data_IF_480662651435
#
_entry.id   IF_480662651435
#
_cell.length_a   1.000
_cell.length_b   1.000
_cell.length_c   1.000
_cell.angle_alpha   90.00
_cell.angle_beta   90.00
_cell.angle_gamma   90.00
#
_symmetry.space_group_name_H-M   'P 1'
#
loop_
_entity.id
_entity.type
_entity.pdbx_description
1 polymer ?
#
# COMPACT_ATOMS: atom_id res chain seq x y z
N UNK A 1 -21.45 -13.08 -23.67
CA UNK A 1 -20.67 -12.12 -22.76
C UNK A 1 -20.18 -11.62 -23.93
N UNK A 2 -20.97 -10.22 -23.80
CA UNK A 2 -21.35 -8.77 -24.21
C UNK A 2 -19.93 -7.43 -24.28
N UNK A 3 -19.56 -7.09 -24.80
CA UNK A 3 -18.24 -6.22 -24.62
C UNK A 3 -19.10 -5.19 -23.65
N UNK A 4 -20.23 -4.58 -23.02
CA UNK A 4 -20.39 -4.09 -22.26
C UNK A 4 -20.43 -4.63 -21.05
N UNK A 5 -20.52 -6.24 -20.99
CA UNK A 5 -20.60 -7.05 -19.67
C UNK A 5 -18.96 -7.20 -18.98
N UNK A 6 -18.17 -7.49 -20.39
CA UNK A 6 -16.43 -7.39 -20.48
C UNK A 6 -15.67 -5.72 -19.79
N UNK A 7 -16.72 -4.72 -20.05
CA UNK A 7 -15.97 -3.49 -19.57
C UNK A 7 -16.60 -3.04 -18.58
N UNK A 8 -18.01 -3.43 -17.57
CA UNK A 8 -17.87 -3.51 -16.10
C UNK A 8 -17.66 -4.84 -15.38
N UNK A 9 -17.23 -5.99 -16.12
CA UNK A 9 -16.14 -6.57 -15.34
C UNK A 9 -14.54 -5.82 -15.56
N UNK A 10 -14.00 -5.22 -16.24
CA UNK A 10 -12.52 -4.90 -15.96
C UNK A 10 -12.82 -3.62 -15.34
N UNK A 11 -13.95 -2.67 -15.22
CA UNK A 11 -13.79 -1.74 -14.25
C UNK A 11 -14.24 -1.73 -13.04
N UNK A 12 -14.88 -2.95 -12.55
CA UNK A 12 -15.05 -2.99 -11.13
C UNK A 12 -13.45 -3.89 -10.69
N UNK A 13 -12.75 -4.82 -11.44
CA UNK A 13 -11.35 -4.89 -11.23
C UNK A 13 -10.65 -3.71 -11.09
N UNK A 14 -10.80 -2.27 -12.08
CA UNK A 14 -10.07 -1.58 -11.74
C UNK A 14 -9.98 -0.86 -10.58
N UNK A 15 -11.56 -0.60 -9.99
CA UNK A 15 -11.76 -0.24 -8.63
C UNK A 15 -11.26 -0.60 -7.60
N UNK A 16 -10.87 -1.97 -7.96
CA UNK A 16 -10.60 -3.10 -6.77
C UNK A 16 -9.35 -3.39 -6.51
N UNK A 17 -8.80 -2.51 -7.51
CA UNK A 17 -6.94 -2.60 -7.67
C UNK A 17 -6.75 -1.22 -7.07
N UNK A 18 -7.30 -0.52 -7.85
CA UNK A 18 -7.35 0.83 -6.99
C UNK A 18 -7.13 1.44 -5.61
N UNK A 19 -8.56 0.54 -5.27
CA UNK A 19 -8.53 0.84 -3.56
C UNK A 19 -7.75 0.09 -2.57
N UNK A 20 -7.52 -1.04 -3.42
CA UNK A 20 -6.55 -2.11 -2.52
C UNK A 20 -4.65 -1.30 -2.76
N UNK A 21 -4.81 -0.23 -3.82
CA UNK A 21 -2.95 0.13 -4.20
C UNK A 21 -2.73 1.60 -2.92
N UNK A 22 -4.21 1.96 -3.13
CA UNK A 22 -4.25 2.97 -1.94
C UNK A 22 -4.40 2.63 -0.22
N UNK A 23 -5.06 1.34 0.43
CA UNK A 23 -4.35 0.95 1.59
C UNK A 23 -2.83 0.46 1.64
N UNK A 24 -2.49 -0.54 0.09
CA UNK A 24 -1.30 -0.88 0.78
C UNK A 24 -0.15 0.28 0.39
N UNK A 25 -0.62 1.62 0.18
CA UNK A 25 0.31 2.73 -0.11
C UNK A 25 0.49 3.54 1.92
N UNK A 26 -1.17 3.54 1.79
CA UNK A 26 -1.26 4.13 3.65
C UNK A 26 -0.38 3.36 4.36
N UNK A 27 -0.49 1.89 4.16
CA UNK A 27 -0.07 1.01 5.30
C UNK A 27 1.50 0.78 4.86
N UNK A 28 2.27 0.97 4.05
CA UNK A 28 3.70 1.27 3.72
C UNK A 28 3.92 2.85 4.45
N UNK A 29 3.25 3.70 4.03
CA UNK A 29 3.25 5.23 4.82
C UNK A 29 3.66 5.11 6.57
N UNK A 30 2.87 3.96 6.80
CA UNK A 30 2.96 3.92 8.38
C UNK A 30 4.00 3.26 8.55
N UNK A 31 4.18 2.37 7.91
CA UNK A 31 5.59 1.38 8.49
C UNK A 31 6.76 2.48 8.18
N UNK A 32 6.74 3.13 7.16
CA UNK A 32 7.77 3.76 6.98
C UNK A 32 7.91 4.90 7.76
N UNK A 33 6.76 5.40 8.93
CA UNK A 33 6.94 6.53 9.84
C UNK A 33 7.45 5.62 10.77
N UNK A 34 7.05 4.30 11.13
CA UNK A 34 7.16 3.92 12.35
C UNK A 34 9.20 3.63 12.26
N UNK A 35 9.56 3.32 10.97
CA UNK A 35 10.65 2.54 10.89
C UNK A 35 11.70 4.06 10.76
N UNK A 36 11.39 5.15 10.60
CA UNK A 36 12.23 6.69 10.78
C UNK A 36 12.08 6.74 12.22
N UNK A 37 11.07 6.67 12.86
CA UNK A 37 11.43 6.99 14.37
C UNK A 37 12.05 5.73 15.49
N UNK A 38 12.18 4.42 14.67
CA UNK A 38 12.56 3.64 14.82
C UNK A 38 14.40 3.83 14.85
N UNK A 39 14.57 4.54 13.74
CA UNK A 39 16.33 4.89 13.46
C UNK A 39 16.40 6.14 14.20
N UNK A 40 15.73 7.21 14.39
CA UNK A 40 15.40 7.99 15.48
C UNK A 40 16.13 7.92 16.40
N UNK A 41 15.26 6.88 17.17
CA UNK A 41 15.35 6.43 18.52
C UNK A 41 16.67 5.62 19.01
N UNK A 42 17.00 4.74 17.65
CA UNK A 42 18.49 3.91 17.88
C UNK A 42 19.54 5.30 17.61
N UNK A 43 19.54 6.47 16.78
CA UNK A 43 20.28 7.13 16.96
C UNK A 43 20.53 7.54 18.49
N UNK A 44 19.49 8.19 18.92
CA UNK A 44 19.42 8.91 20.20
C UNK A 44 19.94 7.74 21.06
N UNK A 45 19.45 6.81 21.26
CA UNK A 45 20.35 5.77 21.92
C UNK A 45 22.23 5.68 21.55
N UNK A 46 22.05 5.65 21.02
CA UNK A 46 23.62 5.66 20.62
C UNK A 46 24.34 6.81 20.99
N UNK A 47 23.75 7.81 20.82
CA UNK A 47 24.56 9.13 21.62
C UNK A 47 24.38 9.14 22.75
N UNK A 48 23.22 8.70 23.55
CA UNK A 48 23.41 8.79 25.07
C UNK A 48 24.13 7.79 25.30
N UNK A 49 24.61 6.23 24.37
CA UNK A 49 25.42 5.24 25.13
C UNK A 49 26.80 5.67 25.10
N UNK A 50 27.17 6.89 23.89
CA UNK A 50 28.57 7.30 23.54
C UNK A 50 28.89 8.57 24.71
N UNK A 51 28.05 9.12 24.78
CA UNK A 51 27.98 9.94 26.08
C UNK A 51 27.96 9.17 27.65
N UNK A 52 26.84 8.01 27.59
CA UNK A 52 27.42 7.30 29.11
C UNK A 52 28.25 6.40 29.20
N UNK A 53 29.54 6.13 27.84
CA UNK A 53 30.66 5.79 28.28
C UNK A 53 31.40 6.94 28.65
N UNK A 54 31.30 7.71 27.98
CA UNK A 54 32.35 9.32 28.36
C UNK A 54 32.29 9.31 29.74
N UNK A 55 30.88 9.43 30.10
CA UNK A 55 30.37 10.12 31.76
C UNK A 55 30.72 8.62 32.76
N UNK A 56 30.83 7.43 32.43
CA UNK A 56 31.62 6.52 32.90
C UNK A 56 32.96 6.57 33.47
N UNK A 57 33.46 7.05 32.45
CA UNK A 57 34.98 7.28 33.12
C UNK A 57 35.25 8.60 33.82
N UNK A 58 34.56 9.71 33.58
CA UNK A 58 34.88 11.05 34.04
C UNK A 58 33.69 11.45 35.08
N UNK A 59 32.67 10.64 35.68
CA UNK A 59 31.57 10.84 36.73
C UNK A 59 30.83 10.05 37.16
N UNK A 60 31.00 9.13 38.17
CA UNK A 60 30.40 8.54 39.32
C UNK A 60 28.91 8.98 39.52
N UNK A 61 28.30 9.45 38.88
CA UNK A 61 26.67 9.70 39.14
C UNK A 61 25.95 8.42 39.22
N UNK A 62 24.84 8.46 40.36
CA UNK A 62 24.15 7.23 39.68
C UNK A 62 23.03 7.30 38.71
N UNK A 63 23.02 8.71 38.74
CA UNK A 63 21.50 9.09 37.55
C UNK A 63 22.45 9.07 35.91
N UNK A 64 23.68 8.91 35.70
CA UNK A 64 24.41 8.50 34.63
C UNK A 64 23.72 7.04 34.23
N UNK A 65 24.47 5.86 35.27
CA UNK A 65 24.50 4.86 35.10
C UNK A 65 23.07 4.26 34.90
N UNK A 66 21.79 4.40 35.72
CA UNK A 66 20.66 4.24 35.21
C UNK A 66 19.97 4.49 33.82
N UNK A 67 20.14 5.85 33.80
CA UNK A 67 20.38 6.37 32.06
C UNK A 67 20.78 5.62 31.27
N UNK A 68 21.97 4.93 30.89
CA UNK A 68 22.38 3.69 30.22
C UNK A 68 22.05 2.78 30.16
N UNK A 69 21.39 2.08 31.24
CA UNK A 69 20.85 1.02 31.89
C UNK A 69 19.34 0.57 30.72
N UNK A 70 18.67 1.90 31.25
CA UNK A 70 17.26 1.81 30.60
C UNK A 70 17.64 2.02 29.13
N UNK A 71 18.15 2.94 28.51
CA UNK A 71 18.49 3.31 27.22
C UNK A 71 19.26 1.74 26.45
N UNK A 72 19.56 1.29 27.15
CA UNK A 72 20.36 -0.53 26.05
C UNK A 72 18.95 -1.25 26.55
N UNK A 73 18.18 -1.39 27.29
CA UNK A 73 17.07 -1.88 27.71
C UNK A 73 15.83 -1.82 25.95
N UNK A 74 16.24 -0.60 25.80
CA UNK A 74 14.76 0.31 25.68
C UNK A 74 15.61 -0.07 23.87
N UNK A 75 16.64 0.22 23.73
CA UNK A 75 17.49 -0.28 22.43
C UNK A 75 17.56 -1.62 22.29
N UNK A 76 17.36 -2.48 23.24
CA UNK A 76 17.18 -4.27 23.14
C UNK A 76 16.14 -4.52 22.29
N UNK A 77 14.90 -4.05 23.40
CA UNK A 77 13.63 -4.19 23.02
C UNK A 77 13.31 -3.51 21.44
N UNK A 78 13.76 -2.71 20.72
CA UNK A 78 13.66 -2.01 19.79
C UNK A 78 14.21 -3.09 18.55
N UNK A 79 15.05 -3.44 18.67
CA UNK A 79 16.22 -4.36 17.86
C UNK A 79 15.16 -5.43 17.57
N UNK A 80 14.64 -6.57 18.80
CA UNK A 80 14.11 -7.57 18.96
C UNK A 80 12.92 -7.71 18.19
N UNK A 81 12.38 -6.26 18.53
CA UNK A 81 10.82 -6.30 18.08
C UNK A 81 11.06 -5.46 15.82
N UNK A 82 12.03 -5.13 15.99
CA UNK A 82 11.95 -5.06 14.40
C UNK A 82 12.66 -6.20 13.64
N UNK A 83 13.48 -6.64 13.85
CA UNK A 83 14.34 -8.42 14.11
C UNK A 83 12.87 -8.83 13.61
N UNK A 84 12.09 -9.15 14.66
CA UNK A 84 10.99 -10.44 14.89
C UNK A 84 9.94 -9.68 13.76
N UNK A 85 9.68 -9.31 13.38
CA UNK A 85 8.71 -8.45 12.83
C UNK A 85 9.09 -8.02 11.23
N UNK A 86 10.28 -8.31 10.74
CA UNK A 86 10.92 -8.07 9.51
C UNK A 86 10.36 -7.04 9.26
N UNK A 87 10.53 -5.59 9.52
CA UNK A 87 9.73 -4.72 8.97
C UNK A 87 10.40 -4.31 7.76
N UNK A 88 11.92 -4.08 7.53
CA UNK A 88 12.16 -3.80 6.31
C UNK A 88 11.74 -5.00 5.34
N UNK A 89 11.86 -5.98 5.38
CA UNK A 89 11.50 -7.18 4.41
C UNK A 89 9.57 -6.19 4.16
N UNK A 90 8.94 -6.45 5.08
CA UNK A 90 7.60 -6.43 4.99
C UNK A 90 7.78 -4.73 4.46
N UNK A 91 8.38 -3.80 4.51
CA UNK A 91 8.11 -2.38 3.57
C UNK A 91 8.61 -2.66 1.96
N UNK A 92 9.27 -3.49 1.86
CA UNK A 92 9.79 -3.81 0.76
C UNK A 92 8.79 -4.49 -0.21
N UNK A 93 8.70 -5.66 0.52
CA UNK A 93 7.33 -6.09 -0.23
C UNK A 93 5.70 -5.25 -0.23
N UNK A 94 5.32 -4.54 0.82
CA UNK A 94 4.70 -3.53 0.55
C UNK A 94 4.56 -2.72 -0.93
N UNK A 95 6.24 -1.83 -0.52
CA UNK A 95 6.47 -1.11 -1.54
C UNK A 95 6.30 -1.58 -3.13
N UNK A 96 6.76 -2.61 -3.29
CA UNK A 96 7.10 -3.72 -4.27
C UNK A 96 5.32 -3.63 -4.69
N UNK A 97 4.45 -4.11 -4.16
CA UNK A 97 2.86 -4.79 -4.34
C UNK A 97 2.75 -3.34 -4.64
N UNK A 98 2.70 -1.95 -4.04
CA UNK A 98 2.06 -1.03 -4.75
C UNK A 98 2.53 0.12 -6.18
N UNK A 99 3.51 -0.32 -6.13
CA UNK A 99 3.98 -0.45 -7.74
C UNK A 99 3.60 -1.18 -8.44
N UNK A 100 3.30 -2.61 -8.53
CA UNK A 100 2.81 -4.09 -9.15
C UNK A 100 1.36 -3.21 -9.41
N UNK A 101 0.58 -3.23 -8.19
CA UNK A 101 -0.60 -2.72 -8.37
C UNK A 101 -1.37 -1.02 -9.31
N UNK A 102 -0.19 -0.34 -9.16
CA UNK A 102 -0.14 0.37 -9.91
C UNK A 102 0.00 0.76 -11.53
N UNK A 103 0.73 -0.22 -11.67
CA UNK A 103 1.01 -0.70 -13.37
C UNK A 103 -0.06 -1.38 -13.85
N UNK A 104 -0.93 -2.52 -12.94
CA UNK A 104 -1.99 -2.84 -13.58
C UNK A 104 -2.87 -2.12 -13.38
N UNK A 105 -3.26 -1.26 -12.47
CA UNK A 105 -4.11 -0.21 -12.70
C UNK A 105 -4.16 0.93 -14.00
N UNK A 106 -2.85 1.10 -14.31
CA UNK A 106 -2.71 1.46 -15.95
C UNK A 106 -3.20 0.63 -17.00
N UNK A 107 -2.47 -0.92 -16.95
CA UNK A 107 -2.96 -1.71 -17.52
C UNK A 107 -4.58 -1.41 -17.93
N UNK A 108 -5.09 -2.19 -16.90
CA UNK A 108 -6.44 -1.50 -16.82
C UNK A 108 -7.41 -0.98 -17.47
N UNK A 109 -7.18 0.39 -17.09
CA UNK A 109 -7.52 1.44 -17.38
C UNK A 109 -7.17 1.56 -19.00
N UNK A 110 -5.97 1.28 -19.84
CA UNK A 110 -5.90 1.05 -21.07
C UNK A 110 -7.11 0.41 -21.90
N UNK A 111 -7.10 -0.85 -21.05
CA UNK A 111 -7.61 -2.41 -21.73
C UNK A 111 -9.10 -1.59 -21.65
N UNK A 112 -9.85 -0.81 -20.57
CA UNK A 112 -11.15 -0.35 -20.55
C UNK A 112 -11.19 0.61 -21.79
N UNK A 113 -10.70 1.19 -21.74
CA UNK A 113 -10.25 2.16 -23.13
C UNK A 113 -10.31 1.77 -24.26
N UNK A 114 -9.56 0.43 -24.28
CA UNK A 114 -9.31 0.00 -25.81
C UNK A 114 -11.15 -0.73 -25.74
N UNK A 115 -11.49 -1.10 -25.37
CA UNK A 115 -13.01 -1.85 -24.90
C UNK A 115 -14.23 -0.81 -25.49
N UNK A 116 -13.83 0.06 -24.50
CA UNK A 116 -14.90 1.34 -25.11
C UNK A 116 -14.70 2.31 -26.79
N UNK A 117 -13.48 2.03 -27.37
CA UNK A 117 -13.14 3.05 -28.48
C UNK A 117 -13.35 1.62 -29.52
N UNK A 118 -12.72 0.29 -29.24
CA UNK A 118 -12.98 -0.69 -30.07
C UNK A 118 -14.11 -0.77 -30.93
N UNK A 119 -14.04 -0.48 -32.32
CA UNK A 119 -15.72 -0.67 -33.12
C UNK A 119 -15.93 -2.02 -32.79
N UNK A 120 -17.20 -2.57 -33.31
CA UNK A 120 -17.47 -3.92 -33.61
C UNK A 120 -16.23 -4.81 -34.35
N UNK A 121 -15.66 -4.68 -35.24
CA UNK A 121 -14.88 -5.15 -36.22
C UNK A 121 -13.42 -5.13 -35.87
N UNK A 122 -12.67 -3.97 -34.75
CA UNK A 122 -11.05 -3.91 -35.11
C UNK A 122 -10.55 -4.82 -34.33
N UNK A 123 -11.19 -5.39 -33.11
CA UNK A 123 -10.26 -6.33 -31.68
C UNK A 123 -11.29 -7.32 -31.31
N UNK A 124 -10.78 -8.58 -31.58
CA UNK A 124 -11.57 -9.68 -31.20
C UNK A 124 -11.78 -9.73 -29.49
N UNK A 125 -12.75 -9.55 -29.43
CA UNK A 125 -13.42 -9.36 -27.73
C UNK A 125 -12.91 -10.96 -26.84
N UNK A 126 -12.32 -12.04 -27.28
CA UNK A 126 -11.09 -12.47 -26.79
C UNK A 126 -10.06 -12.43 -27.11
N UNK A 127 -9.21 -11.03 -27.38
CA UNK A 127 -8.32 -10.92 -26.60
C UNK A 127 -8.23 -9.62 -25.96
N UNK A 128 -9.07 -9.13 -25.94
CA UNK A 128 -9.43 -8.18 -24.50
C UNK A 128 -9.61 -9.39 -23.51
N UNK A 129 -10.44 -10.39 -23.37
CA UNK A 129 -10.93 -11.00 -22.76
C UNK A 129 -9.41 -11.50 -22.10
N UNK A 130 -8.78 -11.91 -22.93
CA UNK A 130 -7.43 -12.88 -22.25
C UNK A 130 -6.22 -11.55 -21.57
N UNK A 131 -6.34 -10.83 -21.97
CA UNK A 131 -5.98 -9.65 -21.11
C UNK A 131 -6.14 -9.07 -20.22
N UNK A 132 -7.55 -9.39 -19.58
CA UNK A 132 -8.75 -9.27 -18.94
C UNK A 132 -7.93 -10.34 -17.73
N UNK A 133 -8.29 -11.58 -18.27
CA UNK A 133 -7.63 -12.70 -16.84
C UNK A 133 -6.60 -12.73 -16.58
N UNK A 134 -5.75 -12.40 -17.74
CA UNK A 134 -3.98 -12.08 -17.21
C UNK A 134 -3.75 -11.28 -16.18
N UNK A 135 -4.22 -9.87 -16.46
CA UNK A 135 -4.69 -8.85 -15.22
C UNK A 135 -5.25 -9.43 -13.87
N UNK A 136 -6.75 -10.18 -14.37
CA UNK A 136 -7.10 -10.57 -12.91
C UNK A 136 -5.85 -11.68 -12.24
N UNK A 137 -5.41 -12.49 -12.97
CA UNK A 137 -4.22 -13.66 -12.22
C UNK A 137 -3.54 -12.96 -11.41
N UNK A 138 -2.42 -11.85 -12.25
CA UNK A 138 -1.69 -10.68 -11.42
C UNK A 138 -2.01 -10.27 -10.22
N UNK A 139 -3.56 -9.51 -10.20
CA UNK A 139 -3.65 -9.32 -9.16
C UNK A 139 -3.79 -10.41 -7.86
N UNK A 140 -4.69 -11.64 -8.21
CA UNK A 140 -4.69 -12.50 -7.70
C UNK A 140 -3.70 -13.34 -6.92
N UNK A 141 -2.32 -13.31 -7.68
CA UNK A 141 -1.04 -13.55 -7.07
C UNK A 141 -0.24 -12.33 -6.30
N UNK A 142 -1.20 -10.87 -5.97
CA UNK A 142 -0.44 -9.43 -5.33
C UNK A 142 -1.11 -10.01 -3.89
N UNK A 143 -2.78 -10.18 -4.38
CA UNK A 143 -3.54 -10.25 -3.27
C UNK A 143 -3.06 -11.23 -1.97
N UNK A 144 -2.79 -12.62 -2.57
CA UNK A 144 -2.14 -13.60 -1.90
C UNK A 144 -0.94 -13.17 -0.99
N UNK A 145 -0.21 -12.82 -1.27
CA UNK A 145 1.37 -12.14 -1.01
C UNK A 145 0.94 -10.97 0.12
N UNK A 146 0.17 -9.77 -0.18
CA UNK A 146 0.01 -9.24 0.86
C UNK A 146 -0.72 -9.41 2.11
N UNK A 147 0.48 -9.21 3.18
CA UNK A 147 -0.38 -9.79 4.46
C UNK A 147 -1.98 -8.77 4.68
N UNK A 148 -2.82 -9.26 5.61
CA UNK A 148 -3.97 -8.44 5.38
C UNK A 148 -3.93 -6.94 6.45
N UNK A 149 -4.44 -6.44 5.35
CA UNK A 149 -4.16 -4.67 6.34
C UNK A 149 -4.76 -4.61 7.62
N UNK A 150 -3.99 -4.43 8.47
CA UNK A 150 -4.88 -3.73 9.99
C UNK A 150 -5.90 -2.87 9.68
N UNK A 151 -7.15 -2.98 10.55
CA UNK A 151 -8.17 -2.18 10.11
C UNK A 151 -8.24 -0.69 10.67
N UNK A 152 -6.77 -0.20 11.42
CA UNK A 152 -6.47 1.51 11.31
C UNK A 152 -5.85 1.53 9.54
N UNK A 153 -5.25 0.94 9.31
CA UNK A 153 -5.23 1.48 7.75
C UNK A 153 -6.19 1.70 7.39
N UNK A 154 -7.06 0.72 6.95
CA UNK A 154 -8.53 0.65 6.13
C UNK A 154 -8.95 1.89 6.76
N UNK A 155 -9.46 2.18 8.13
CA UNK A 155 -9.42 3.82 8.34
C UNK A 155 -9.29 4.94 7.56
N UNK A 156 -7.70 4.88 7.71
CA UNK A 156 -7.12 5.97 7.53
C UNK A 156 -7.42 5.96 6.27
N UNK A 157 -6.95 4.59 4.88
CA UNK A 157 -7.27 4.83 3.26
C UNK A 157 -8.75 5.46 2.79
N UNK A 158 -9.63 4.80 3.91
CA UNK A 158 -10.64 5.17 3.75
C UNK A 158 -11.01 6.52 3.98
N UNK A 159 -10.80 7.47 5.01
CA UNK A 159 -10.69 8.62 5.08
C UNK A 159 -10.05 9.45 3.98
N UNK A 160 -8.82 9.45 3.59
CA UNK A 160 -8.09 9.72 2.82
C UNK A 160 -9.04 9.44 0.99
N UNK A 161 -9.80 8.47 1.02
CA UNK A 161 -10.46 8.34 -0.10
C UNK A 161 -11.72 9.21 -0.20
N UNK A 162 -12.76 9.08 0.94
CA UNK A 162 -13.85 10.44 1.25
C UNK A 162 -14.29 10.54 2.41
N UNK A 163 -14.81 11.69 2.56
CA UNK A 163 -15.63 11.99 3.25
C UNK A 163 -16.93 11.42 4.01
N UNK A 164 -17.18 10.45 3.48
CA UNK A 164 -18.46 9.79 3.29
C UNK A 164 -18.33 8.25 2.61
N UNK A 165 -18.55 7.24 3.58
CA UNK A 165 -18.67 5.77 3.46
C UNK A 165 -18.56 5.06 2.59
N UNK A 166 -17.25 3.69 2.93
CA UNK A 166 -16.82 2.76 2.11
C UNK A 166 -17.11 1.47 2.35
N UNK A 167 -18.60 1.35 1.79
CA UNK A 167 -19.11 -0.10 1.44
C UNK A 167 -19.13 -0.53 0.15
N UNK A 168 -19.73 0.29 -0.46
CA UNK A 168 -19.66 0.63 -2.10
C UNK A 168 -18.77 1.16 -2.64
N UNK A 169 -17.52 0.32 -3.46
CA UNK A 169 -16.71 1.12 -4.68
C UNK A 169 -17.00 1.78 -5.74
N UNK A 170 -18.21 1.58 -5.66
CA UNK A 170 -19.31 2.34 -7.17
C UNK A 170 -19.68 3.25 -6.74
N UNK A 171 -19.94 3.69 -5.24
CA UNK A 171 -20.15 5.07 -4.96
C UNK A 171 -18.70 5.85 -5.26
N UNK A 172 -17.66 5.23 -5.15
CA UNK A 172 -16.39 5.88 -5.34
C UNK A 172 -15.60 6.15 -7.22
N UNK A 173 -16.58 5.78 -7.80
CA UNK A 173 -16.17 5.60 -9.12
C UNK A 173 -15.80 6.79 -9.59
N UNK A 174 -16.19 8.19 -9.26
CA UNK A 174 -16.42 9.44 -10.05
C UNK A 174 -15.15 10.18 -9.36
N UNK A 175 -14.63 9.32 -7.93
CA UNK A 175 -13.31 10.02 -7.61
C UNK A 175 -11.80 9.00 -8.07
N UNK A 176 -12.37 8.13 -8.08
CA UNK A 176 -11.14 6.69 -8.06
C UNK A 176 -10.97 6.68 -10.23
N UNK A 177 -11.86 6.69 -10.56
CA UNK A 177 -11.94 7.05 -12.38
C UNK A 177 -11.96 8.50 -13.00
N UNK A 178 -11.52 8.24 -13.88
CA UNK A 178 -11.19 9.44 -14.84
C UNK A 178 -12.47 9.51 -15.76
N UNK A 179 -13.28 10.56 -15.87
CA UNK A 179 -14.50 10.69 -16.19
C UNK A 179 -15.38 9.93 -17.81
N UNK A 180 -14.30 9.62 -18.75
CA UNK A 180 -14.27 8.87 -19.75
C UNK A 180 -14.58 7.36 -19.67
N UNK A 181 -14.30 6.95 -18.31
CA UNK A 181 -14.70 5.74 -17.99
C UNK A 181 -15.99 5.24 -17.21
N UNK A 182 -17.23 6.30 -17.11
CA UNK A 182 -18.18 6.02 -15.84
C UNK A 182 -19.13 5.40 -16.07
N UNK A 183 -19.01 5.44 -17.78
CA UNK A 183 -20.34 5.25 -18.80
C UNK A 183 -19.70 4.20 -19.47
N UNK A 184 -20.14 3.03 -20.46
CA UNK A 184 -19.77 2.36 -21.24
C UNK A 184 -20.06 3.09 -22.58
N UNK A 185 -20.99 3.74 -22.69
CA UNK A 185 -22.02 4.72 -24.06
C UNK A 185 -22.02 6.05 -22.63
N UNK A 186 -21.74 7.19 -23.62
CA UNK A 186 -22.18 8.76 -23.20
C UNK A 186 -23.54 8.73 -23.10
N UNK A 187 -23.81 8.89 -22.07
CA UNK A 187 -25.43 9.58 -21.97
C UNK A 187 -25.40 10.59 -23.07
N UNK A 188 -26.70 10.90 -23.56
CA UNK A 188 -26.81 11.84 -25.28
C UNK A 188 -27.99 12.30 -24.20
#
# INVERSE_FOLDING_TARGET
>A
MDKESLFNDVKDLLLSVKWTHKITAVHYDRLSKYNCWLVWSKVIAAFISSGSVASLLVSANIWTKSFSIFGSIIFTAIELVSNKFRLEENRVNLFNAKEELWEISQELTSLDREIKSSSDNAIPIQVERKRYIELLNRVKAIQIRLSPSSSKDIKVASRDIKKRHDYDNWENQRILLPPDLWHFREDK
#
